data_IF_704723939746
#
_entry.id   IF_704723939746
#
_cell.length_a   1.000
_cell.length_b   1.000
_cell.length_c   1.000
_cell.angle_alpha   90.00
_cell.angle_beta   90.00
_cell.angle_gamma   90.00
#
_symmetry.space_group_name_H-M   'P 1'
#
loop_
_entity.id
_entity.type
_entity.pdbx_description
1 polymer ?
#
# COMPACT_ATOMS: atom_id res chain seq x y z
N UNK A 1 -20.91 -5.39 -9.57
CA UNK A 1 -21.77 -4.12 -8.89
C UNK A 1 -21.80 -3.83 -7.23
N UNK A 2 -22.57 -5.05 -6.65
CA UNK A 2 -22.49 -4.97 -5.19
C UNK A 2 -21.47 -4.51 -4.07
N UNK A 3 -20.73 -5.73 -4.35
CA UNK A 3 -19.31 -5.10 -3.50
C UNK A 3 -18.46 -3.76 -4.01
N UNK A 4 -19.02 -2.76 -5.27
CA UNK A 4 -18.94 -1.42 -5.81
C UNK A 4 -19.53 -0.73 -4.65
N UNK A 5 -21.06 -0.82 -4.36
CA UNK A 5 -22.08 0.00 -3.85
C UNK A 5 -21.45 -0.15 -2.29
N UNK A 6 -21.29 -1.10 -1.73
CA UNK A 6 -20.86 -1.37 -0.04
C UNK A 6 -19.63 -0.93 -0.36
N UNK A 7 -18.17 -0.37 -1.15
CA UNK A 7 -17.41 0.21 -0.96
C UNK A 7 -17.60 1.80 -0.93
N UNK A 8 -18.30 2.43 -1.61
CA UNK A 8 -19.43 3.56 -2.08
C UNK A 8 -19.63 3.65 -0.45
N UNK A 9 -20.60 2.89 0.23
CA UNK A 9 -21.07 3.42 1.39
C UNK A 9 -20.73 3.36 2.17
N UNK A 10 -19.37 2.79 2.60
CA UNK A 10 -18.42 2.50 3.54
C UNK A 10 -17.36 3.74 3.39
N UNK A 11 -17.35 4.38 1.96
CA UNK A 11 -16.09 5.82 1.83
C UNK A 11 -17.01 6.79 1.98
N UNK A 12 -18.52 6.61 1.91
CA UNK A 12 -18.78 8.29 2.17
C UNK A 12 -20.21 8.72 3.21
N UNK A 13 -19.96 7.46 3.74
CA UNK A 13 -21.93 7.40 5.02
C UNK A 13 -20.82 6.77 5.78
N UNK A 14 -20.45 5.40 5.92
CA UNK A 14 -19.98 4.95 7.04
C UNK A 14 -18.77 5.73 8.24
N UNK A 15 -17.77 5.66 7.33
CA UNK A 15 -16.27 5.63 7.85
C UNK A 15 -16.26 7.59 8.13
N UNK A 16 -16.41 8.33 7.14
CA UNK A 16 -16.77 9.64 7.50
C UNK A 16 -17.94 9.85 8.66
N UNK A 17 -18.95 8.93 9.06
CA UNK A 17 -19.63 9.18 10.48
C UNK A 17 -19.20 8.77 11.33
N UNK A 18 -18.19 7.77 11.23
CA UNK A 18 -17.39 7.31 12.34
C UNK A 18 -16.27 8.05 12.76
N UNK A 19 -16.05 9.17 11.90
CA UNK A 19 -15.00 10.26 12.08
C UNK A 19 -15.32 11.12 13.19
N UNK A 20 -16.61 11.41 12.71
CA UNK A 20 -17.09 12.75 13.46
C UNK A 20 -17.44 12.94 14.69
N UNK A 21 -17.15 11.96 15.59
CA UNK A 21 -17.59 11.31 16.46
C UNK A 21 -16.32 12.28 17.68
N UNK A 22 -16.10 12.45 18.63
CA UNK A 22 -15.41 13.55 18.98
C UNK A 22 -13.69 12.84 19.98
N UNK A 23 -14.19 11.52 19.85
CA UNK A 23 -13.20 10.86 20.94
C UNK A 23 -12.23 9.94 20.45
N UNK A 24 -12.13 9.89 19.07
CA UNK A 24 -10.74 9.13 18.26
C UNK A 24 -9.37 9.58 18.80
N UNK A 25 -8.61 8.47 18.93
CA UNK A 25 -7.24 9.00 19.02
C UNK A 25 -6.48 9.15 17.98
N UNK A 26 -6.18 10.11 17.78
CA UNK A 26 -5.32 10.97 16.04
C UNK A 26 -5.05 9.94 15.36
N UNK A 27 -4.65 8.45 16.04
CA UNK A 27 -3.94 7.30 15.07
C UNK A 27 -5.70 6.63 14.36
N UNK A 28 -6.41 6.43 15.38
CA UNK A 28 -7.89 6.09 14.86
C UNK A 28 -8.72 6.47 13.52
N UNK A 29 -8.34 8.36 13.48
CA UNK A 29 -9.18 9.04 13.09
C UNK A 29 -8.09 9.11 11.75
N UNK A 30 -6.67 8.97 11.69
CA UNK A 30 -5.46 8.81 10.58
C UNK A 30 -6.12 7.23 9.96
N UNK A 31 -6.41 6.60 10.27
CA UNK A 31 -6.25 5.13 9.66
C UNK A 31 -7.80 5.34 9.17
N UNK A 32 -9.18 5.91 9.77
CA UNK A 32 -10.45 6.10 9.22
C UNK A 32 -10.26 6.68 7.90
N UNK A 33 -9.69 8.19 8.27
CA UNK A 33 -9.40 9.00 7.25
C UNK A 33 -8.76 8.15 5.83
N UNK A 34 -7.81 7.51 6.29
CA UNK A 34 -6.89 6.57 5.21
C UNK A 34 -7.74 5.41 4.54
N UNK A 35 -8.67 5.06 5.47
CA UNK A 35 -10.01 3.88 5.19
C UNK A 35 -10.57 4.69 4.00
N UNK A 36 -11.38 5.44 4.26
CA UNK A 36 -12.39 6.43 3.39
C UNK A 36 -11.70 6.39 2.06
N UNK A 37 -10.15 6.86 1.34
CA UNK A 37 -9.83 6.81 0.57
C UNK A 37 -9.59 5.25 -0.18
N UNK A 38 -9.25 5.02 0.82
CA UNK A 38 -8.84 3.32 0.07
C UNK A 38 -10.53 2.83 -0.82
N UNK A 39 -11.42 3.40 0.32
CA UNK A 39 -12.86 2.33 -0.06
C UNK A 39 -13.48 3.25 -1.29
N UNK A 40 -13.08 4.25 -1.52
CA UNK A 40 -13.36 5.37 -2.67
C UNK A 40 -12.85 4.62 -3.88
N UNK A 41 -11.78 4.13 -3.66
CA UNK A 41 -10.62 3.62 -4.83
C UNK A 41 -11.14 2.53 -5.26
N UNK A 42 -11.49 1.22 -3.88
CA UNK A 42 -11.97 0.42 -4.30
C UNK A 42 -13.60 0.45 -4.85
N UNK A 43 -14.28 1.36 -4.59
CA UNK A 43 -15.56 1.29 -5.34
C UNK A 43 -15.40 1.87 -7.16
N UNK A 44 -14.70 2.75 -7.09
CA UNK A 44 -14.11 2.88 -8.84
C UNK A 44 -13.51 1.86 -9.52
N UNK A 45 -12.96 0.93 -8.83
CA UNK A 45 -11.73 -0.41 -9.54
C UNK A 45 -12.98 -1.79 -9.72
N UNK A 46 -13.83 -1.92 -8.67
CA UNK A 46 -15.21 -2.77 -8.89
C UNK A 46 -15.41 -2.18 -9.82
N UNK A 47 -16.42 -0.83 -10.19
CA UNK A 47 -17.20 -0.70 -10.86
C UNK A 47 -16.26 -0.67 -12.15
N UNK A 48 -15.21 -0.54 -12.75
CA UNK A 48 -14.02 -0.25 -13.68
C UNK A 48 -14.33 -1.94 -14.33
N UNK A 49 -13.83 -2.77 -13.33
CA UNK A 49 -13.80 -4.41 -13.35
C UNK A 49 -15.56 -4.82 -13.40
N UNK A 50 -15.95 -4.56 -13.51
CA UNK A 50 -17.53 -4.91 -13.35
C UNK A 50 -18.20 -4.61 -14.93
N UNK A 51 -17.52 -3.47 -15.42
CA UNK A 51 -17.88 -2.20 -16.68
C UNK A 51 -17.10 -3.89 -17.94
N UNK A 52 -15.53 -3.59 -17.75
CA UNK A 52 -14.89 -4.51 -18.66
C UNK A 52 -15.21 -5.78 -18.28
N UNK A 53 -15.58 -6.77 -17.56
CA UNK A 53 -16.02 -8.31 -17.62
C UNK A 53 -17.99 -8.12 -18.37
N UNK A 54 -18.87 -6.71 -18.46
CA UNK A 54 -20.01 -7.04 -19.03
C UNK A 54 -19.31 -6.39 -20.32
N UNK A 55 -18.50 -5.73 -21.10
CA UNK A 55 -18.06 -5.28 -22.26
C UNK A 55 -17.42 -6.98 -22.87
N UNK A 56 -17.49 -7.76 -22.19
CA UNK A 56 -17.24 -9.04 -22.97
C UNK A 56 -15.38 -9.47 -22.97
N UNK A 57 -14.47 -8.58 -21.73
CA UNK A 57 -13.39 -8.72 -21.45
C UNK A 57 -13.12 -9.41 -20.37
N UNK A 58 -12.46 -10.60 -20.70
CA UNK A 58 -11.36 -11.40 -19.52
C UNK A 58 -12.19 -12.92 -19.51
N UNK A 59 -12.64 -13.25 -19.87
CA UNK A 59 -12.97 -14.68 -20.20
C UNK A 59 -11.60 -15.40 -19.86
N UNK A 60 -11.17 -16.73 -19.10
CA UNK A 60 -10.36 -17.49 -19.58
C UNK A 60 -11.00 -18.76 -19.65
N UNK A 61 -10.38 -19.16 -20.82
CA UNK A 61 -10.84 -20.57 -21.90
C UNK A 61 -10.54 -21.73 -21.13
N UNK A 62 -9.50 -21.69 -19.83
CA UNK A 62 -8.63 -23.12 -18.99
C UNK A 62 -9.18 -23.15 -18.25
N UNK A 63 -10.07 -22.30 -17.60
CA UNK A 63 -11.00 -22.57 -16.05
C UNK A 63 -12.51 -21.90 -16.43
N UNK A 64 -13.18 -21.60 -17.60
CA UNK A 64 -14.24 -21.27 -18.33
C UNK A 64 -14.60 -20.56 -17.22
N UNK A 65 -14.33 -19.66 -16.82
CA UNK A 65 -14.75 -18.47 -16.07
C UNK A 65 -14.24 -16.75 -16.61
N UNK A 66 -14.69 -15.80 -16.27
CA UNK A 66 -14.49 -14.63 -16.16
C UNK A 66 -13.96 -14.01 -15.65
N UNK A 67 -12.70 -13.92 -15.43
CA UNK A 67 -11.71 -13.26 -14.51
C UNK A 67 -10.63 -12.13 -14.95
N UNK A 68 -11.55 -10.61 -14.48
CA UNK A 68 -10.52 -9.59 -14.67
C UNK A 68 -10.64 -8.93 -13.12
N UNK A 69 -9.41 -8.59 -12.88
CA UNK A 69 -9.22 -7.81 -11.36
C UNK A 69 -8.30 -6.64 -11.90
N UNK A 70 -8.53 -5.70 -11.12
CA UNK A 70 -8.30 -4.21 -11.50
C UNK A 70 -7.35 -4.17 -9.74
N UNK A 71 -7.90 -4.70 -8.90
CA UNK A 71 -7.48 -4.43 -7.36
C UNK A 71 -7.89 -5.53 -5.96
N UNK A 72 -6.58 -6.00 -5.60
CA UNK A 72 -7.01 -6.74 -4.57
C UNK A 72 -7.17 -6.45 -3.33
N UNK A 73 -8.64 -5.55 -2.55
CA UNK A 73 -8.61 -5.37 -1.25
C UNK A 73 -7.51 -5.88 0.01
N UNK A 74 -8.78 -7.10 0.31
CA UNK A 74 -7.81 -7.98 1.01
C UNK A 74 -6.08 -7.56 1.47
N UNK A 75 -5.51 -8.02 -0.01
CA UNK A 75 -4.04 -7.63 0.37
C UNK A 75 -3.14 -6.53 0.63
N UNK A 76 -4.48 -5.18 0.47
CA UNK A 76 -4.07 -3.28 0.59
C UNK A 76 -4.55 -3.74 2.01
N UNK A 77 -5.59 -3.69 2.66
CA UNK A 77 -6.28 -3.74 4.12
C UNK A 77 -5.35 -4.43 5.50
N UNK A 78 -5.64 -5.95 4.53
CA UNK A 78 -3.96 -6.40 5.68
C UNK A 78 -2.86 -6.89 5.10
N UNK A 79 -2.12 -6.14 4.78
CA UNK A 79 -0.85 -6.49 4.06
C UNK A 79 0.28 -7.39 4.41
N UNK A 80 0.52 -8.13 4.24
CA UNK A 80 1.91 -9.25 4.49
C UNK A 80 3.22 -8.14 4.55
N UNK A 81 3.12 -7.12 3.62
CA UNK A 81 4.42 -6.37 3.05
C UNK A 81 3.66 -4.93 1.99
N UNK A 82 4.65 -3.70 2.75
CA UNK A 82 3.84 -2.50 1.63
C UNK A 82 4.09 -2.80 0.12
N UNK A 83 5.23 -3.67 -0.33
CA UNK A 83 5.43 -4.10 -1.38
C UNK A 83 4.10 -5.13 -1.76
N UNK A 84 3.19 -5.64 -1.16
CA UNK A 84 1.95 -6.30 -1.50
C UNK A 84 1.16 -5.17 -1.56
N UNK A 85 1.00 -4.27 -0.77
CA UNK A 85 0.37 -2.56 -1.02
C UNK A 85 0.12 -2.40 -2.60
N UNK A 86 1.65 -2.00 -2.78
CA UNK A 86 1.90 -1.60 -3.79
C UNK A 86 1.33 -2.32 -5.35
N UNK A 87 1.21 -3.28 -5.04
CA UNK A 87 1.72 -4.16 -6.32
C UNK A 87 -0.24 -4.55 -6.41
N UNK A 88 -0.80 -4.61 -5.54
CA UNK A 88 -2.14 -4.94 -5.15
C UNK A 88 -3.41 -3.83 -4.96
N UNK A 89 -2.83 -2.53 -4.89
CA UNK A 89 -3.25 -1.32 -4.98
C UNK A 89 -4.33 -0.84 -6.48
N UNK A 90 -3.28 -1.33 -7.39
CA UNK A 90 -3.94 -1.08 -8.67
C UNK A 90 -3.07 -1.78 -9.68
N UNK A 91 -3.72 -3.13 -10.03
CA UNK A 91 -2.84 -3.65 -10.68
C UNK A 91 -2.66 -3.40 -12.02
N UNK A 92 -3.52 -3.17 -13.02
CA UNK A 92 -3.26 -2.47 -14.63
C UNK A 92 -1.90 -1.41 -14.23
N UNK A 93 -1.84 -0.20 -13.14
CA UNK A 93 -0.80 0.60 -13.06
C UNK A 93 0.68 -0.45 -12.49
N UNK A 94 0.08 -1.36 -11.79
CA UNK A 94 1.35 -1.64 -11.43
C UNK A 94 1.81 -2.52 -12.50
N UNK A 95 1.13 -3.02 -13.66
CA UNK A 95 1.49 -4.03 -14.41
C UNK A 95 2.72 -2.99 -15.94
N UNK A 96 1.78 -2.10 -15.91
CA UNK A 96 2.51 -1.11 -16.83
C UNK A 96 3.99 -0.41 -15.78
N UNK A 97 3.80 0.07 -14.56
CA UNK A 97 5.21 0.21 -14.39
C UNK A 97 6.67 -0.48 -13.96
N UNK A 98 5.88 -1.28 -13.64
CA UNK A 98 7.18 -2.68 -13.67
C UNK A 98 7.45 -2.99 -15.15
N UNK A 99 6.43 -3.32 -15.96
CA UNK A 99 7.42 -3.83 -17.51
C UNK A 99 7.79 -2.34 -18.00
N UNK A 100 7.48 -1.25 -17.65
CA UNK A 100 8.38 -0.20 -18.68
C UNK A 100 9.41 0.76 -17.95
N UNK A 101 8.84 0.38 -16.23
CA UNK A 101 9.89 1.56 -15.61
C UNK A 101 11.13 0.78 -14.92
N UNK A 102 10.31 0.11 -13.86
CA UNK A 102 10.58 -0.87 -13.09
C UNK A 102 12.42 -1.81 -13.56
N UNK A 103 11.83 -2.68 -14.84
CA UNK A 103 12.20 -3.73 -14.96
C UNK A 103 13.53 -3.49 -16.38
N UNK A 104 13.19 -2.28 -16.54
CA UNK A 104 14.27 -1.63 -17.90
C UNK A 104 15.17 -1.05 -16.94
N UNK A 105 15.17 -0.33 -15.69
CA UNK A 105 15.94 0.65 -15.41
C UNK A 105 16.83 -0.13 -14.02
N UNK A 106 16.42 -1.39 -13.62
CA UNK A 106 16.82 -2.11 -12.98
C UNK A 106 18.08 -2.72 -13.30
N UNK A 107 18.57 -2.87 -14.47
CA UNK A 107 19.87 -3.67 -14.80
C UNK A 107 20.56 -2.21 -14.83
N UNK A 108 20.42 -1.16 -14.92
CA UNK A 108 21.16 0.31 -15.31
C UNK A 108 21.10 1.00 -13.23
N UNK A 109 20.48 1.30 -12.60
CA UNK A 109 20.26 1.35 -11.37
C UNK A 109 20.39 0.61 -10.08
N UNK A 110 20.21 -0.75 -10.30
CA UNK A 110 20.11 -1.96 -9.25
C UNK A 110 18.70 -2.04 -8.51
N UNK A 111 17.98 -2.36 -7.40
CA UNK A 111 17.23 -2.65 -7.08
C UNK A 111 16.76 -1.16 -6.59
N UNK A 112 17.43 -0.47 -5.62
CA UNK A 112 16.61 0.50 -5.17
C UNK A 112 16.60 1.69 -6.04
N UNK A 113 17.31 2.13 -6.64
CA UNK A 113 17.57 3.02 -8.14
C UNK A 113 16.12 2.51 -8.59
N UNK A 114 15.39 1.30 -9.39
CA UNK A 114 14.66 1.44 -9.69
C UNK A 114 13.81 1.21 -9.22
N UNK A 115 13.48 1.51 -7.58
CA UNK A 115 12.00 1.15 -7.07
C UNK A 115 12.36 3.19 -6.84
N UNK A 116 12.96 3.69 -6.69
CA UNK A 116 12.65 4.89 -6.60
C UNK A 116 12.26 5.80 -8.20
N UNK A 117 13.04 5.67 -9.07
CA UNK A 117 12.50 5.50 -10.26
C UNK A 117 11.22 5.42 -10.66
N UNK A 118 10.76 4.01 -10.07
CA UNK A 118 9.64 3.75 -10.64
C UNK A 118 8.04 4.92 -9.75
N UNK A 119 8.59 5.26 -8.27
CA UNK A 119 7.69 6.00 -7.46
C UNK A 119 7.46 7.48 -8.11
N UNK A 120 8.94 7.86 -8.23
CA UNK A 120 8.83 9.01 -9.00
C UNK A 120 8.32 8.86 -10.33
N UNK A 121 8.32 8.07 -11.09
CA UNK A 121 7.20 8.10 -12.85
C UNK A 121 5.92 7.99 -11.91
N UNK A 122 5.40 7.02 -11.22
CA UNK A 122 3.95 7.32 -10.51
C UNK A 122 3.93 8.79 -10.15
N UNK A 123 4.86 9.44 -9.40
CA UNK A 123 4.61 10.76 -8.83
C UNK A 123 4.48 11.55 -10.10
N UNK A 124 4.88 12.02 -10.56
CA UNK A 124 5.16 12.49 -11.76
C UNK A 124 3.27 12.03 -12.95
N UNK A 125 3.03 11.11 -12.91
CA UNK A 125 1.95 10.68 -13.74
C UNK A 125 0.58 10.88 -12.66
N UNK A 126 0.78 11.29 -11.09
CA UNK A 126 -0.19 11.91 -10.09
C UNK A 126 -0.02 13.70 -10.15
N UNK A 127 0.55 14.29 -11.63
CA UNK A 127 0.90 15.78 -11.78
C UNK A 127 1.58 16.39 -10.72
N UNK A 128 2.68 15.93 -10.42
CA UNK A 128 3.97 16.16 -9.36
C UNK A 128 3.13 17.23 -7.77
N UNK A 129 1.74 16.88 -7.63
CA UNK A 129 1.28 16.90 -6.17
C UNK A 129 2.53 16.76 -5.34
N UNK A 130 2.89 17.45 -4.52
CA UNK A 130 3.73 17.13 -3.32
C UNK A 130 3.51 16.18 -2.25
N UNK A 131 1.63 16.43 -2.04
CA UNK A 131 1.35 15.61 -1.08
C UNK A 131 1.69 14.42 -2.02
N UNK A 132 0.83 13.91 -2.64
CA UNK A 132 1.07 12.43 -3.95
C UNK A 132 2.27 11.87 -3.82
N UNK A 133 3.11 13.07 -3.64
CA UNK A 133 4.50 12.31 -4.57
C UNK A 133 5.36 11.73 -2.83
N UNK A 134 5.37 13.17 -1.70
CA UNK A 134 5.64 12.63 -0.65
C UNK A 134 5.17 10.82 -0.20
N UNK A 135 3.73 11.18 -0.74
CA UNK A 135 3.35 9.60 -0.07
C UNK A 135 4.04 8.63 -1.08
N UNK A 136 3.84 8.47 -2.10
CA UNK A 136 4.02 7.50 -3.03
C UNK A 136 5.88 7.23 -2.71
N UNK A 137 6.38 8.00 -2.98
CA UNK A 137 8.39 8.14 -2.16
C UNK A 137 8.53 7.67 -0.75
N UNK A 138 8.02 7.82 0.18
CA UNK A 138 8.15 6.73 1.33
C UNK A 138 7.18 5.46 1.05
N UNK A 139 5.71 5.64 0.20
CA UNK A 139 5.87 3.71 0.15
C UNK A 139 6.72 3.25 -0.21
N UNK A 140 7.51 3.61 -1.55
CA UNK A 140 8.16 2.64 -2.26
C UNK A 140 9.80 2.42 -1.34
N UNK A 141 10.09 3.81 -0.66
CA UNK A 141 10.87 3.61 0.11
C UNK A 141 10.69 2.37 1.33
N UNK A 142 9.84 2.85 2.34
CA UNK A 142 9.40 1.48 2.94
C UNK A 142 9.26 0.25 2.34
N UNK A 143 8.79 -0.09 1.08
CA UNK A 143 8.46 -0.82 0.35
C UNK A 143 9.82 -1.83 0.26
N UNK A 144 10.78 -1.29 -0.02
CA UNK A 144 12.21 -1.44 -0.31
C UNK A 144 13.05 -1.95 1.31
N UNK A 145 13.21 -1.15 2.00
CA UNK A 145 13.45 -1.51 3.47
C UNK A 145 12.98 -2.32 4.30
N UNK A 146 11.73 -2.90 4.03
CA UNK A 146 10.85 -3.87 4.29
C UNK A 146 11.57 -5.18 3.69
N UNK A 147 11.82 -5.02 2.74
CA UNK A 147 11.86 -6.44 1.52
C UNK A 147 13.29 -6.79 2.16
N UNK A 148 14.01 -5.59 2.07
CA UNK A 148 15.53 -5.84 2.19
C UNK A 148 15.70 -6.48 3.37
N UNK A 149 15.03 -6.32 4.89
CA UNK A 149 15.02 -7.13 6.19
C UNK A 149 14.49 -7.91 5.93
N UNK A 150 13.48 -8.25 5.52
CA UNK A 150 12.70 -9.26 5.60
C UNK A 150 13.59 -10.54 4.87
N UNK A 151 13.98 -9.67 3.66
CA UNK A 151 15.39 -11.33 3.20
C UNK A 151 16.32 -11.64 4.07
N UNK A 152 16.98 -10.28 4.14
CA UNK A 152 17.77 -11.00 5.74
C UNK A 152 17.48 -11.52 7.22
N UNK A 153 16.40 -11.36 7.16
CA UNK A 153 15.80 -12.72 8.02
C UNK A 153 15.34 -13.72 7.76
N UNK A 154 14.51 -14.12 6.66
CA UNK A 154 14.49 -15.50 5.73
C UNK A 154 15.90 -16.38 6.03
N UNK A 155 17.01 -15.63 5.38
CA UNK A 155 17.95 -16.55 5.50
C UNK A 155 18.65 -16.80 6.84
N UNK A 156 18.78 -15.71 7.66
CA UNK A 156 19.46 -15.94 9.27
C UNK A 156 18.49 -16.80 10.02
N UNK A 157 17.27 -16.94 9.59
CA UNK A 157 16.40 -17.47 10.98
C UNK A 157 16.05 -19.00 9.55
N UNK A 158 16.37 -19.12 8.59
CA UNK A 158 15.60 -19.70 7.19
C UNK A 158 14.25 -20.36 7.82
N UNK A 159 13.65 -18.85 7.68
CA UNK A 159 11.82 -18.88 8.07
C UNK A 159 11.28 -18.68 7.40
N UNK A 160 10.13 -18.87 6.63
CA UNK A 160 8.75 -18.11 6.35
C UNK A 160 8.77 -16.73 6.54
N UNK A 161 9.43 -15.69 6.15
CA UNK A 161 9.46 -14.49 6.96
C UNK A 161 9.50 -13.47 5.91
N UNK A 162 9.52 -14.28 4.14
CA UNK A 162 9.67 -13.23 3.04
C UNK A 162 8.39 -12.31 3.00
N UNK A 163 8.31 -11.00 2.02
CA UNK A 163 7.74 -10.00 1.95
C UNK A 163 6.32 -10.88 0.96
N UNK A 164 6.58 -11.41 0.59
CA UNK A 164 5.38 -12.72 -0.77
C UNK A 164 6.01 -14.13 0.23
N UNK A 165 4.57 -14.64 0.50
CA UNK A 165 3.63 -15.63 1.15
C UNK A 165 5.01 -17.16 -0.05
N UNK A 166 5.74 -17.75 0.95
CA UNK A 166 5.91 -18.46 -0.10
C UNK A 166 5.31 -20.03 -0.53
N UNK A 167 5.93 -20.20 -1.56
CA UNK A 167 4.99 -21.07 -2.06
C UNK A 167 4.93 -22.65 -1.21
N UNK A 168 4.13 -22.96 -1.34
CA UNK A 168 3.71 -24.56 -0.51
C UNK A 168 4.42 -25.42 -1.11
N UNK A 169 4.58 -25.85 -2.44
CA UNK A 169 5.11 -26.74 -2.89
C UNK A 169 6.77 -26.59 -3.08
N UNK A 170 7.16 -25.28 -3.03
CA UNK A 170 8.51 -25.31 -3.25
C UNK A 170 9.48 -24.18 -2.33
N UNK A 171 8.93 -24.38 -0.85
CA UNK A 171 9.82 -23.75 0.15
C UNK A 171 10.48 -24.33 0.73
N UNK A 172 12.25 -23.61 0.37
CA UNK A 172 13.45 -24.41 1.19
C UNK A 172 13.72 -23.78 2.40
N UNK A 173 12.64 -23.18 3.17
CA UNK A 173 12.86 -22.94 4.74
C UNK A 173 12.66 -24.16 5.36
N UNK A 174 13.81 -23.99 6.99
CA UNK A 174 13.26 -25.26 7.78
C UNK A 174 12.24 -24.68 8.29
N UNK A 175 11.95 -23.70 8.72
CA UNK A 175 10.82 -22.81 9.52
C UNK A 175 9.78 -22.31 8.89
N UNK A 176 8.34 -23.35 8.50
CA UNK A 176 7.35 -22.97 8.04
C UNK A 176 6.35 -22.15 8.43
N UNK A 177 5.46 -21.42 7.85
CA UNK A 177 4.84 -20.19 7.93
C UNK A 177 3.63 -21.19 8.99
N UNK A 178 3.02 -22.14 9.54
CA UNK A 178 2.37 -22.13 10.18
C UNK A 178 3.01 -22.67 11.39
N UNK A 179 4.57 -22.53 11.42
CA UNK A 179 5.02 -22.32 12.98
C UNK A 179 4.47 -21.00 13.65
N UNK A 180 4.02 -20.62 15.05
CA UNK A 180 3.39 -20.14 15.67
C UNK A 180 4.21 -18.70 15.99
N UNK A 181 5.88 -18.95 15.83
CA UNK A 181 6.53 -18.12 16.13
C UNK A 181 6.59 -17.18 14.47
N UNK A 182 6.48 -17.87 13.73
CA UNK A 182 6.72 -17.26 12.10
C UNK A 182 5.65 -16.71 11.63
N UNK A 183 4.36 -17.43 12.04
CA UNK A 183 2.96 -16.26 12.36
C UNK A 183 3.38 -15.42 13.36
N UNK A 184 4.04 -15.31 14.47
CA UNK A 184 4.06 -14.09 15.30
C UNK A 184 4.66 -13.14 14.47
N UNK A 185 5.73 -13.39 14.34
CA UNK A 185 6.94 -12.13 13.11
C UNK A 185 5.94 -11.52 12.27
N UNK A 186 5.44 -12.30 11.12
CA UNK A 186 4.34 -12.18 10.03
C UNK A 186 3.41 -11.20 10.75
N UNK A 187 2.59 -11.68 11.84
CA UNK A 187 1.85 -10.58 12.20
C UNK A 187 2.24 -9.12 12.52
N UNK A 188 3.96 -9.01 13.13
CA UNK A 188 4.66 -7.95 13.71
C UNK A 188 4.26 -7.34 12.46
N UNK A 189 4.86 -7.53 11.25
CA UNK A 189 5.03 -6.89 10.24
C UNK A 189 3.74 -6.58 9.41
N UNK A 190 2.33 -7.12 9.94
CA UNK A 190 1.17 -6.64 9.28
C UNK A 190 0.85 -5.51 9.97
N UNK A 191 1.19 -5.34 11.34
CA UNK A 191 0.52 -4.46 12.45
C UNK A 191 1.72 -3.05 11.75
N UNK A 192 2.72 -3.31 11.87
CA UNK A 192 3.66 -2.62 11.42
C UNK A 192 3.47 -1.71 10.21
N UNK A 193 2.83 -2.23 8.88
CA UNK A 193 2.47 -1.93 7.74
C UNK A 193 1.06 -1.12 7.88
N UNK A 194 0.30 -1.83 8.60
CA UNK A 194 -0.99 -0.67 9.16
C UNK A 194 -1.00 0.59 9.64
N UNK A 195 0.22 0.26 10.41
CA UNK A 195 0.68 1.56 11.06
C UNK A 195 1.30 2.46 9.71
N UNK A 196 2.18 2.12 9.14
CA UNK A 196 2.60 3.12 7.98
C UNK A 196 1.33 3.48 7.25
N UNK A 197 0.53 2.84 6.72
CA UNK A 197 -0.64 3.10 6.00
C UNK A 197 -1.42 3.89 6.48
N UNK A 198 -1.84 3.91 8.13
CA UNK A 198 -2.61 4.65 8.60
C UNK A 198 -1.82 6.39 8.70
N UNK A 199 -0.44 6.10 8.75
CA UNK A 199 0.35 7.58 8.95
C UNK A 199 0.39 8.33 7.62
N UNK A 200 0.80 7.59 6.15
CA UNK A 200 0.82 7.84 5.41
C UNK A 200 -0.52 8.29 4.78
N UNK A 201 -1.80 7.65 4.81
CA UNK A 201 -3.30 7.95 4.59
C UNK A 201 -3.16 8.98 5.26
N UNK A 202 -3.04 9.92 6.15
CA UNK A 202 -3.31 10.80 7.09
C UNK A 202 -3.19 12.39 6.09
N UNK A 203 -2.55 12.32 4.89
CA UNK A 203 -2.57 13.43 4.15
C UNK A 203 -4.04 13.12 2.83
N UNK A 204 -4.67 12.01 3.51
CA UNK A 204 -6.09 12.31 2.60
C UNK A 204 -7.26 12.04 3.77
N UNK A 205 -7.02 12.99 4.81
CA UNK A 205 -7.91 14.01 5.29
C UNK A 205 -8.24 15.33 5.09
N UNK A 206 -9.47 15.21 4.68
CA UNK A 206 -10.13 16.36 3.91
C UNK A 206 -10.99 17.01 4.77
N UNK A 207 -11.71 16.15 5.98
CA UNK A 207 -12.97 16.49 6.05
C UNK A 207 -12.87 17.87 7.06
N UNK A 208 -11.67 18.77 7.39
CA UNK A 208 -11.51 20.09 8.27
C UNK A 208 -11.13 21.14 7.22
N UNK A 209 -10.86 20.62 5.91
CA UNK A 209 -9.70 21.35 4.98
C UNK A 209 -11.28 22.18 3.75
N UNK A 210 -11.11 23.29 3.80
CA UNK A 210 -11.63 24.57 3.15
C UNK A 210 -12.23 23.44 1.38
N UNK A 211 -12.82 23.42 0.37
CA UNK A 211 -13.94 23.26 -0.79
C UNK A 211 -12.66 23.92 -1.86
N UNK A 212 -12.27 22.95 -2.38
CA UNK A 212 -11.24 23.61 -3.56
C UNK A 212 -9.89 23.52 -3.42
N UNK A 213 -9.00 23.47 -2.15
CA UNK A 213 -7.91 23.26 -1.66
C UNK A 213 -7.19 21.53 -2.38
N UNK A 214 -7.99 20.59 -2.56
CA UNK A 214 -7.64 19.61 -3.07
C UNK A 214 -7.31 19.54 -4.16
N UNK A 215 -8.17 20.55 -4.87
CA UNK A 215 -7.93 20.77 -6.32
C UNK A 215 -6.70 21.54 -6.87
N UNK A 216 -5.98 22.33 -6.25
CA UNK A 216 -5.21 23.10 -6.60
C UNK A 216 -3.90 22.89 -6.27
N UNK A 217 -4.32 21.53 -4.90
CA UNK A 217 -2.94 20.94 -4.19
C UNK A 217 -2.27 21.75 -3.17
N UNK A 218 -1.83 20.47 -2.28
CA UNK A 218 -1.41 21.22 -0.94
C UNK A 218 -0.30 21.47 -1.24
N UNK A 219 0.30 22.56 -0.07
CA UNK A 219 1.53 23.57 0.01
C UNK A 219 2.56 22.09 0.50
N UNK A 220 4.09 22.03 0.41
CA UNK A 220 4.72 21.26 0.88
C UNK A 220 4.25 21.57 2.64
N UNK A 221 4.18 22.83 2.98
CA UNK A 221 4.13 22.87 4.27
C UNK A 221 2.95 22.70 4.78
N UNK A 222 1.90 22.29 4.71
CA UNK A 222 0.82 21.45 4.81
C UNK A 222 0.99 20.57 5.02
N UNK A 223 1.34 19.03 4.08
CA UNK A 223 1.97 17.69 4.05
C UNK A 223 3.20 17.68 5.67
N UNK A 224 3.68 18.46 5.93
CA UNK A 224 4.96 18.53 6.90
C UNK A 224 4.49 19.16 8.09
N UNK A 225 2.86 19.73 7.97
CA UNK A 225 2.23 19.78 9.66
C UNK A 225 1.39 18.75 9.71
N UNK A 226 1.09 17.97 8.92
CA UNK A 226 -0.01 16.56 9.31
C UNK A 226 1.29 15.51 9.48
N UNK A 227 2.00 15.55 9.18
CA UNK A 227 3.08 14.15 9.61
C UNK A 227 3.98 14.62 10.94
N UNK A 228 4.29 16.39 11.07
CA UNK A 228 4.56 16.47 12.53
C UNK A 228 3.56 16.15 13.29
N UNK A 229 2.04 16.51 13.07
CA UNK A 229 0.95 15.89 14.45
C UNK A 229 1.40 14.77 14.86
N UNK A 230 2.15 13.77 13.78
CA UNK A 230 2.38 12.37 14.23
C UNK A 230 3.51 11.97 14.54
N UNK A 231 4.82 13.30 15.13
CA UNK A 231 6.39 13.10 15.16
C UNK A 231 6.75 12.77 14.37
N UNK A 232 6.43 12.55 12.87
CA UNK A 232 7.08 11.73 11.86
C UNK A 232 7.70 10.05 12.09
N UNK A 233 6.76 9.71 13.11
CA UNK A 233 7.07 8.80 13.89
C UNK A 233 7.37 7.30 13.19
N UNK A 234 6.55 7.02 11.76
CA UNK A 234 6.46 6.41 11.06
C UNK A 234 8.05 6.18 9.78
N UNK A 235 8.41 7.74 10.23
CA UNK A 235 9.69 7.76 9.29
C UNK A 235 10.72 7.56 9.88
N UNK A 236 11.00 7.61 11.49
CA UNK A 236 11.76 7.24 12.39
C UNK A 236 11.73 5.46 12.66
N UNK A 237 10.39 5.31 12.38
CA UNK A 237 10.47 3.42 12.09
C UNK A 237 10.92 2.85 11.19
N UNK A 238 10.70 3.61 9.98
CA UNK A 238 11.41 3.20 8.66
C UNK A 238 12.95 3.37 8.35
N UNK A 239 13.82 4.33 9.25
CA UNK A 239 15.05 4.95 9.73
C UNK A 239 15.74 3.47 10.49
N UNK A 240 14.95 3.64 11.70
CA UNK A 240 15.24 1.78 12.62
C UNK A 240 15.02 0.76 11.78
N UNK A 241 14.18 0.60 10.92
CA UNK A 241 14.31 -0.47 10.26
C UNK A 241 15.41 -0.89 8.99
N UNK A 242 15.76 -0.13 8.55
CA UNK A 242 16.96 0.28 7.53
C UNK A 242 18.11 0.32 8.12
N UNK A 243 18.37 0.56 9.52
CA UNK A 243 19.31 0.70 10.16
C UNK A 243 19.60 -1.05 11.01
N UNK A 244 18.70 -1.53 11.33
CA UNK A 244 18.47 -3.02 11.40
C UNK A 244 18.87 -3.57 10.60
N UNK A 245 18.12 -3.51 9.05
CA UNK A 245 18.29 -4.05 7.67
C UNK A 245 20.15 -4.15 7.31
N UNK A 246 20.87 -3.02 7.83
CA UNK A 246 22.23 -3.09 7.69
C UNK A 246 23.16 -3.66 8.67
N UNK A 247 22.36 -4.05 9.59
CA UNK A 247 23.15 -4.91 10.91
C UNK A 247 22.92 -6.01 10.71
N UNK A 248 21.78 -6.55 10.31
CA UNK A 248 21.52 -8.04 10.00
C UNK A 248 22.16 -8.82 8.87
#
# INVERSE_FOLDING_TARGET
>A
MVVAAVCLGLSVCVLPFLLNEPQYNKWLAAYMAAASFRYSHYFISFLSQSSTIASGIGYDSNIDSWSFSVVHPVAVEIPRSMSMVATNWNLPMHKFLKNYVYKPSRRYLGQFGAVLLTFSTSALLHGMNFQLSAVLLSLGTYAFIESVLRMKLSKRLNACVLDRPCSQSGCGHRHKSVEWWVVLMNSGFVLLNLFHLAYLGVMFDVTNEEPGLQEQGFSYTHTLKKWAHLNFLSHWVALGTFILSLIL
#
